data_IF_841859462593
#
_entry.id   IF_841859462593
#
_cell.length_a   1.000
_cell.length_b   1.000
_cell.length_c   1.000
_cell.angle_alpha   90.00
_cell.angle_beta   90.00
_cell.angle_gamma   90.00
#
_symmetry.space_group_name_H-M   'P 1'
#
loop_
_entity.id
_entity.type
_entity.pdbx_description
1 polymer ?
#
# COMPACT_ATOMS: atom_id res chain seq x y z
N UNK A 1 -2.87 29.67 0.73
CA UNK A 1 -4.30 28.79 0.73
C UNK A 1 -3.93 27.38 0.74
N UNK A 2 -2.57 26.48 0.43
CA UNK A 2 -2.48 24.98 0.29
C UNK A 2 -2.23 24.81 1.85
N UNK A 3 -1.17 25.74 2.30
CA UNK A 3 -0.86 25.41 3.54
C UNK A 3 -1.40 25.57 4.90
N UNK A 4 -2.69 26.51 5.07
CA UNK A 4 -4.06 26.69 5.52
C UNK A 4 -4.71 25.38 5.84
N UNK A 5 -4.82 24.97 4.76
CA UNK A 5 -5.95 23.29 4.39
C UNK A 5 -5.42 22.43 5.15
N UNK A 6 -3.74 22.36 5.35
CA UNK A 6 -3.15 20.83 5.45
C UNK A 6 -2.82 21.35 7.01
N UNK A 7 -2.76 22.79 8.21
CA UNK A 7 -3.08 23.17 8.92
C UNK A 7 -4.38 22.43 9.55
N UNK A 8 -5.19 23.06 9.10
CA UNK A 8 -6.61 22.09 9.28
C UNK A 8 -6.74 20.60 9.39
N UNK A 9 -6.03 20.24 8.60
CA UNK A 9 -6.19 18.41 8.39
C UNK A 9 -5.47 18.06 9.63
N UNK A 10 -4.58 18.14 9.72
CA UNK A 10 -3.68 18.14 11.27
C UNK A 10 -4.20 18.10 12.27
N UNK A 11 -4.95 19.47 12.56
CA UNK A 11 -5.91 19.65 14.06
C UNK A 11 -6.73 18.64 14.08
N UNK A 12 -7.94 18.57 12.93
CA UNK A 12 -8.77 17.32 12.89
C UNK A 12 -8.25 16.04 12.93
N UNK A 13 -7.34 15.84 12.65
CA UNK A 13 -6.36 14.21 12.71
C UNK A 13 -5.99 14.14 14.57
N UNK A 14 -6.26 15.40 14.78
CA UNK A 14 -5.41 15.50 16.15
C UNK A 14 -6.79 15.04 17.49
N UNK A 15 -7.58 15.83 17.08
CA UNK A 15 -8.72 16.07 17.87
C UNK A 15 -9.52 14.96 17.65
N UNK A 16 -10.24 14.21 16.30
CA UNK A 16 -10.99 13.32 16.16
C UNK A 16 -10.52 11.99 17.71
N UNK A 17 -9.92 11.40 17.78
CA UNK A 17 -9.93 10.50 18.30
C UNK A 17 -10.16 10.79 20.03
N UNK A 18 -9.94 12.06 20.32
CA UNK A 18 -10.44 12.52 21.87
C UNK A 18 -12.05 12.74 21.70
N UNK A 19 -12.82 12.91 20.64
CA UNK A 19 -14.45 13.13 20.25
C UNK A 19 -14.64 11.67 20.32
N UNK A 20 -14.27 10.65 19.11
CA UNK A 20 -14.39 9.30 19.49
C UNK A 20 -14.20 8.53 20.78
N UNK A 21 -12.94 9.17 21.73
CA UNK A 21 -12.97 8.55 23.11
C UNK A 21 -14.39 9.20 23.63
N UNK A 22 -14.73 10.22 23.33
CA UNK A 22 -16.02 10.69 24.10
C UNK A 22 -17.05 10.19 24.17
N UNK A 23 -17.57 9.97 22.65
CA UNK A 23 -18.70 9.31 22.73
C UNK A 23 -18.66 7.44 22.81
N UNK A 24 -17.47 7.04 23.09
CA UNK A 24 -17.68 5.70 23.24
C UNK A 24 -17.74 5.74 25.23
N UNK A 25 -17.18 7.14 25.55
CA UNK A 25 -17.28 7.51 27.26
C UNK A 25 -18.82 6.96 27.39
N UNK A 26 -19.50 8.19 26.37
CA UNK A 26 -21.31 8.21 26.65
C UNK A 26 -21.78 7.03 26.19
N UNK A 27 -21.49 6.41 25.08
CA UNK A 27 -22.15 5.03 24.81
C UNK A 27 -22.04 4.42 26.03
N UNK A 28 -20.96 4.32 26.53
CA UNK A 28 -20.87 3.41 27.51
C UNK A 28 -21.68 3.26 29.00
N UNK A 29 -21.71 4.58 29.16
CA UNK A 29 -22.76 5.27 29.93
C UNK A 29 -23.76 4.52 29.98
N UNK A 30 -25.04 4.35 28.79
CA UNK A 30 -25.67 4.91 28.29
C UNK A 30 -26.39 2.95 28.41
N UNK A 31 -25.15 1.82 27.54
CA UNK A 31 -24.99 0.79 27.37
C UNK A 31 -25.26 -0.01 29.13
N UNK A 32 -24.62 0.65 29.76
CA UNK A 32 -23.82 -0.16 30.97
C UNK A 32 -24.70 0.40 32.16
N UNK A 33 -24.75 1.57 32.52
CA UNK A 33 -25.93 2.13 33.43
C UNK A 33 -27.26 1.72 33.34
N UNK A 34 -27.34 2.79 32.18
CA UNK A 34 -28.31 3.13 31.85
C UNK A 34 -29.63 1.90 31.48
N UNK A 35 -29.27 1.05 30.44
CA UNK A 35 -29.98 -0.32 29.98
C UNK A 35 -29.38 -1.28 31.09
N UNK A 36 -28.02 -1.99 31.03
CA UNK A 36 -28.06 -3.14 31.75
C UNK A 36 -28.55 -3.29 33.28
N UNK A 37 -27.99 -2.12 33.49
CA UNK A 37 -28.33 -2.17 35.58
C UNK A 37 -29.76 -1.27 35.60
N UNK A 38 -30.21 -0.41 34.96
CA UNK A 38 -31.24 0.00 35.72
C UNK A 38 -32.60 -0.40 34.67
N UNK A 39 -32.11 -0.51 33.18
CA UNK A 39 -33.21 -1.12 33.00
C UNK A 39 -33.91 -2.72 32.44
N UNK A 40 -32.24 -3.46 32.57
CA UNK A 40 -32.56 -5.21 32.50
C UNK A 40 -32.66 -5.72 33.87
N UNK A 41 -31.92 -4.88 34.46
CA UNK A 41 -31.23 -5.25 35.72
C UNK A 41 -32.57 -5.36 36.76
N UNK A 42 -32.69 -3.87 37.08
CA UNK A 42 -33.62 -3.32 38.20
C UNK A 42 -35.41 -3.31 37.91
N UNK A 43 -35.50 -3.06 36.77
CA UNK A 43 -36.93 -2.67 36.09
C UNK A 43 -37.07 -4.12 35.56
N UNK A 44 -36.91 -4.72 34.65
CA UNK A 44 -37.11 -5.94 33.91
C UNK A 44 -37.08 -7.42 34.90
N UNK A 45 -35.75 -7.15 36.04
CA UNK A 45 -35.47 -8.44 36.30
C UNK A 45 -35.19 -9.30 35.14
N UNK A 46 -34.43 -8.93 34.21
CA UNK A 46 -34.09 -9.95 33.06
C UNK A 46 -32.39 -10.26 33.40
N UNK A 47 -31.99 -10.45 34.42
CA UNK A 47 -30.27 -10.65 34.43
C UNK A 47 -29.75 -11.09 33.42
N UNK A 48 -30.41 -12.32 32.56
CA UNK A 48 -29.77 -12.97 31.31
C UNK A 48 -29.67 -12.12 30.24
N UNK A 49 -30.23 -11.14 30.42
CA UNK A 49 -30.09 -10.52 29.06
C UNK A 49 -28.95 -9.45 29.01
N UNK A 50 -29.25 -8.85 30.72
CA UNK A 50 -28.29 -7.89 30.83
C UNK A 50 -26.85 -8.28 31.01
N UNK A 51 -26.49 -9.69 31.18
CA UNK A 51 -25.14 -10.12 30.84
C UNK A 51 -24.62 -10.38 29.74
N UNK A 52 -25.55 -11.36 28.95
CA UNK A 52 -25.08 -11.46 27.24
C UNK A 52 -25.30 -9.84 26.57
N UNK A 53 -25.74 -8.76 27.11
CA UNK A 53 -25.38 -7.47 26.36
C UNK A 53 -24.20 -6.70 26.89
N UNK A 54 -23.71 -7.04 28.05
CA UNK A 54 -22.50 -6.53 28.93
C UNK A 54 -21.60 -7.18 28.31
N UNK A 55 -21.39 -8.58 28.42
CA UNK A 55 -19.96 -9.50 27.49
C UNK A 55 -20.47 -9.17 26.21
N UNK A 56 -21.15 -8.75 25.78
CA UNK A 56 -21.06 -8.43 23.75
C UNK A 56 -20.41 -7.39 24.13
N UNK A 57 -20.50 -6.39 24.80
CA UNK A 57 -20.76 -4.79 24.60
C UNK A 57 -18.77 -4.73 24.78
N UNK A 58 -18.53 -5.25 26.05
CA UNK A 58 -16.97 -5.31 26.70
C UNK A 58 -16.22 -6.18 25.08
N UNK A 59 -16.78 -6.95 24.75
CA UNK A 59 -15.51 -8.16 24.14
C UNK A 59 -15.53 -7.54 23.00
N UNK A 60 -16.49 -6.59 22.17
CA UNK A 60 -16.34 -6.15 21.05
C UNK A 60 -15.94 -4.79 21.28
N UNK A 61 -15.95 -3.77 22.39
CA UNK A 61 -15.09 -2.44 22.57
C UNK A 61 -13.86 -2.74 22.71
N UNK A 62 -13.46 -4.00 23.42
CA UNK A 62 -11.80 -4.39 23.71
C UNK A 62 -11.04 -4.34 22.57
N UNK A 63 -12.22 -5.49 21.53
CA UNK A 63 -11.15 -5.72 20.46
C UNK A 63 -11.12 -4.58 19.01
N UNK A 64 -11.85 -3.68 19.25
CA UNK A 64 -12.25 -2.42 18.61
C UNK A 64 -10.92 -1.06 18.77
N UNK A 65 -11.16 -1.48 20.44
CA UNK A 65 -9.87 -0.82 20.81
C UNK A 65 -8.23 -1.00 20.50
N UNK A 66 -8.00 -2.62 20.68
CA UNK A 66 -6.92 -2.95 20.46
C UNK A 66 -6.69 -2.77 18.69
N UNK A 67 -7.39 -3.07 18.40
CA UNK A 67 -7.12 -2.83 16.74
C UNK A 67 -6.99 -1.48 16.53
N UNK A 68 -7.90 -0.78 16.95
CA UNK A 68 -7.44 0.91 16.71
C UNK A 68 -6.51 1.55 17.59
N UNK A 69 -6.15 0.82 18.14
CA UNK A 69 -4.54 1.09 19.10
C UNK A 69 -3.15 0.79 18.16
N UNK A 70 -3.59 -0.72 17.34
CA UNK A 70 -2.90 -1.56 16.35
C UNK A 70 -2.58 -0.20 15.26
N UNK A 71 -3.52 0.03 14.74
CA UNK A 71 -3.85 1.35 13.41
C UNK A 71 -2.80 2.27 14.10
N UNK A 72 -3.11 3.09 15.02
CA UNK A 72 -2.86 4.68 15.15
C UNK A 72 -1.36 4.29 15.16
N UNK A 73 -1.20 3.00 16.00
CA UNK A 73 0.53 3.24 16.01
C UNK A 73 1.43 2.87 14.82
N UNK A 74 0.87 1.82 14.39
CA UNK A 74 1.70 1.76 12.79
C UNK A 74 1.34 3.27 11.90
N UNK A 75 0.60 3.88 11.94
CA UNK A 75 0.44 4.95 10.82
C UNK A 75 1.70 6.11 11.80
N UNK A 76 1.64 5.85 13.17
CA UNK A 76 2.73 6.83 13.50
C UNK A 76 3.98 6.27 13.14
N UNK A 77 4.20 5.73 13.21
CA UNK A 77 5.83 4.18 13.15
C UNK A 77 6.03 3.96 12.15
N UNK A 78 5.17 3.51 11.21
CA UNK A 78 5.53 2.97 10.01
C UNK A 78 4.46 3.76 8.37
N UNK A 79 4.12 4.78 8.52
CA UNK A 79 2.96 5.38 7.81
C UNK A 79 3.11 4.44 6.30
N UNK A 80 4.06 3.58 6.03
CA UNK A 80 4.63 2.68 4.90
C UNK A 80 5.07 3.85 3.61
N UNK A 81 5.94 5.11 3.92
CA UNK A 81 6.67 5.91 3.10
C UNK A 81 7.71 5.53 2.24
N UNK A 82 7.83 5.84 1.60
CA UNK A 82 8.89 5.56 0.54
C UNK A 82 9.99 5.81 0.75
N UNK A 83 11.94 6.10 0.63
CA UNK A 83 12.56 7.15 1.05
C UNK A 83 12.41 8.74 -0.09
N UNK A 84 12.89 9.55 0.77
CA UNK A 84 13.30 10.51 -0.28
C UNK A 84 14.55 10.57 -0.91
N UNK A 85 14.28 10.80 -2.59
CA UNK A 85 15.35 11.05 -3.45
C UNK A 85 16.25 11.83 -3.22
N UNK A 86 17.54 11.83 -3.42
CA UNK A 86 18.48 12.86 -3.02
C UNK A 86 18.36 14.13 -3.19
N UNK A 87 17.89 14.73 -4.40
CA UNK A 87 17.51 15.89 -4.84
C UNK A 87 16.99 17.01 -3.54
N UNK A 88 15.10 15.19 -3.05
CA UNK A 88 14.21 16.17 -2.33
C UNK A 88 14.88 16.30 -1.35
N UNK A 89 15.72 15.13 -0.32
CA UNK A 89 16.27 15.15 0.79
C UNK A 89 17.10 16.37 0.88
N UNK A 90 18.30 16.66 0.21
CA UNK A 90 19.06 18.00 0.06
C UNK A 90 18.28 19.30 0.15
N UNK A 91 17.19 19.76 -0.40
CA UNK A 91 16.43 20.70 -0.65
C UNK A 91 15.59 20.99 0.84
N UNK A 92 15.09 19.71 1.44
CA UNK A 92 14.45 19.69 2.92
C UNK A 92 15.67 20.15 3.54
N UNK A 93 16.73 19.89 3.69
CA UNK A 93 17.85 19.97 4.86
C UNK A 93 18.49 21.23 4.10
N UNK A 94 18.42 22.02 2.99
CA UNK A 94 18.57 23.71 3.03
C UNK A 94 17.25 24.53 3.54
N UNK A 95 16.49 23.65 3.16
CA UNK A 95 14.83 24.71 3.51
C UNK A 95 15.07 24.87 5.43
N UNK A 96 15.40 23.76 5.97
CA UNK A 96 15.56 23.66 7.49
C UNK A 96 16.90 24.82 7.86
N UNK A 97 17.59 24.58 7.00
CA UNK A 97 18.97 25.61 7.44
C UNK A 97 18.50 27.06 7.20
N UNK A 98 17.96 27.76 6.36
CA UNK A 98 17.61 28.89 6.11
C UNK A 98 16.19 29.28 6.75
N UNK A 99 15.33 28.31 7.13
CA UNK A 99 14.27 28.39 8.05
C UNK A 99 14.86 29.21 9.70
N UNK A 100 16.20 28.55 10.01
CA UNK A 100 17.07 28.97 11.35
C UNK A 100 17.68 30.40 10.89
N UNK A 101 17.63 30.73 9.62
CA UNK A 101 18.51 32.20 9.79
C UNK A 101 17.68 33.08 8.97
N UNK A 102 16.18 32.94 8.86
CA UNK A 102 15.39 34.16 8.25
C UNK A 102 14.13 33.84 8.77
N UNK A 103 13.60 34.77 8.85
CA UNK A 103 11.83 34.74 9.16
C UNK A 103 11.09 34.81 8.28
N UNK A 104 11.33 34.78 7.08
CA UNK A 104 10.58 35.11 5.71
C UNK A 104 9.73 34.01 5.34
N UNK A 105 7.91 34.76 5.69
CA UNK A 105 7.04 33.79 5.19
C UNK A 105 7.03 34.55 3.54
N UNK A 106 7.36 33.06 3.12
CA UNK A 106 7.25 33.11 1.18
C UNK A 106 7.99 32.32 0.37
N UNK A 107 8.57 30.76 0.62
CA UNK A 107 9.32 30.27 0.03
C UNK A 107 8.65 28.94 -0.41
N UNK A 108 6.98 29.35 -0.61
CA UNK A 108 5.91 27.71 -1.41
C UNK A 108 6.47 27.70 -2.54
N UNK A 109 7.27 28.14 -3.09
CA UNK A 109 7.72 27.46 -4.58
C UNK A 109 7.91 26.07 -4.65
N UNK A 110 6.84 25.15 -5.11
CA UNK A 110 6.99 23.71 -5.15
C UNK A 110 7.89 23.55 -6.16
N UNK A 111 9.40 22.86 -5.35
CA UNK A 111 10.28 22.67 -6.90
C UNK A 111 9.58 20.95 -6.92
N UNK A 112 9.27 21.90 -8.56
CA UNK A 112 8.77 20.10 -9.38
C UNK A 112 10.22 19.81 -10.39
N UNK A 113 11.48 18.67 -9.73
CA UNK A 113 12.36 18.02 -10.12
C UNK A 113 11.78 16.56 -11.61
N UNK A 114 12.40 16.95 -12.84
CA UNK A 114 12.35 16.08 -13.65
C UNK A 114 12.62 15.33 -13.54
N UNK A 115 12.44 13.60 -14.07
CA UNK A 115 13.26 12.48 -13.80
C UNK A 115 14.50 12.50 -14.13
N UNK A 116 15.10 11.70 -13.34
CA UNK A 116 16.91 12.11 -12.86
C UNK A 116 17.27 11.10 -14.71
N UNK A 117 17.58 11.59 -16.12
CA UNK A 117 18.05 11.27 -17.18
C UNK A 117 19.39 10.23 -16.95
N UNK A 118 19.89 10.30 -15.58
CA UNK A 118 21.15 9.47 -15.53
C UNK A 118 20.63 8.06 -15.51
N UNK A 119 21.70 6.87 -16.18
CA UNK A 119 21.41 5.74 -15.96
C UNK A 119 21.84 4.88 -14.50
N UNK A 120 22.74 5.63 -13.87
CA UNK A 120 22.85 5.58 -12.95
C UNK A 120 21.69 6.28 -11.57
N UNK A 121 20.42 6.69 -11.62
CA UNK A 121 19.74 7.70 -10.71
C UNK A 121 19.33 6.01 -9.82
N UNK A 122 20.21 7.27 -8.76
CA UNK A 122 19.23 6.27 -7.26
C UNK A 122 18.30 5.41 -7.08
N UNK A 123 17.77 4.53 -7.15
CA UNK A 123 16.41 3.64 -6.95
C UNK A 123 16.23 2.92 -7.88
N UNK A 124 17.11 3.49 -9.35
CA UNK A 124 16.59 3.08 -10.58
C UNK A 124 16.48 1.72 -10.93
N UNK A 125 17.31 0.83 -10.17
CA UNK A 125 18.22 -0.49 -10.01
C UNK A 125 17.21 -1.30 -9.47
N UNK A 126 15.90 -1.01 -8.60
CA UNK A 126 15.47 -1.92 -8.01
C UNK A 126 14.18 -1.80 -8.83
N UNK A 127 13.79 -1.46 -10.04
CA UNK A 127 13.08 -1.95 -11.12
C UNK A 127 13.50 -2.91 -12.08
N UNK A 128 14.86 -2.77 -12.55
CA UNK A 128 15.21 -3.47 -13.19
C UNK A 128 15.89 -4.50 -12.90
N UNK A 129 16.03 -5.08 -11.81
CA UNK A 129 16.23 -5.94 -10.97
C UNK A 129 15.20 -6.63 -10.82
N UNK A 130 13.83 -6.66 -11.11
CA UNK A 130 12.65 -7.09 -11.05
C UNK A 130 12.28 -8.04 -12.54
N UNK A 131 11.65 -8.89 -12.66
CA UNK A 131 10.94 -9.58 -13.69
C UNK A 131 9.89 -8.37 -14.37
N UNK A 132 9.36 -7.89 -13.19
CA UNK A 132 8.46 -6.83 -14.07
C UNK A 132 7.89 -5.83 -13.36
N UNK A 133 7.54 -4.99 -13.97
CA UNK A 133 7.45 -3.07 -12.71
C UNK A 133 6.64 -2.30 -13.71
N UNK A 134 5.66 -1.69 -13.48
CA UNK A 134 4.93 -0.76 -14.05
C UNK A 134 5.81 0.61 -14.31
N UNK A 135 5.50 0.86 -15.87
CA UNK A 135 6.18 2.08 -16.81
C UNK A 135 5.42 3.41 -16.93
N UNK A 136 6.25 4.08 -17.76
CA UNK A 136 5.78 4.84 -18.66
C UNK A 136 5.98 4.67 -19.94
N UNK A 137 5.43 5.34 -20.93
CA UNK A 137 5.07 4.69 -22.38
C UNK A 137 6.93 4.68 -22.89
N UNK A 138 7.80 5.15 -22.56
CA UNK A 138 9.16 5.30 -22.68
C UNK A 138 10.13 3.78 -22.21
N UNK A 139 8.94 3.40 -21.28
CA UNK A 139 9.84 2.37 -20.60
C UNK A 139 10.50 2.04 -19.43
N UNK A 140 10.60 3.73 -18.58
CA UNK A 140 10.92 3.76 -17.26
C UNK A 140 9.76 4.24 -16.17
N UNK A 141 10.79 3.54 -14.84
CA UNK A 141 9.51 3.77 -13.88
C UNK A 141 9.32 4.97 -14.06
N UNK A 142 7.61 4.72 -13.20
CA UNK A 142 6.95 6.29 -13.14
C UNK A 142 7.94 6.88 -11.61
N UNK A 143 7.43 8.19 -12.20
CA UNK A 143 8.70 9.38 -11.28
C UNK A 143 7.69 10.46 -10.60
N UNK A 144 8.12 10.70 -9.29
CA UNK A 144 7.41 11.69 -8.47
C UNK A 144 8.36 13.04 -8.56
N UNK A 145 7.93 14.49 -9.31
CA UNK A 145 8.87 15.31 -8.76
C UNK A 145 9.05 16.01 -7.64
N UNK A 146 8.37 16.00 -6.51
CA UNK A 146 8.40 16.27 -4.98
C UNK A 146 8.94 15.30 -4.46
N UNK A 147 8.70 13.97 -4.69
CA UNK A 147 9.88 13.50 -3.88
C UNK A 147 10.99 12.95 -4.35
N UNK A 148 11.74 13.46 -5.27
CA UNK A 148 12.50 13.28 -6.76
C UNK A 148 13.08 11.56 -6.34
N UNK A 149 11.92 11.27 -6.78
CA UNK A 149 12.39 9.26 -6.57
C UNK A 149 11.47 8.73 -7.64
N UNK A 150 12.04 7.58 -7.65
CA UNK A 150 11.03 6.39 -8.65
C UNK A 150 10.03 5.80 -7.84
N UNK A 151 8.70 5.89 -8.43
CA UNK A 151 7.75 5.14 -7.55
C UNK A 151 7.41 3.55 -8.10
N UNK A 152 7.78 2.97 -7.05
CA UNK A 152 7.39 1.58 -6.81
C UNK A 152 6.18 1.35 -7.48
N UNK A 153 5.84 0.38 -7.51
CA UNK A 153 4.29 -0.25 -8.32
C UNK A 153 3.08 0.25 -7.17
N UNK A 154 2.19 0.94 -7.83
CA UNK A 154 0.83 1.55 -6.24
C UNK A 154 1.30 2.10 -5.46
N UNK A 155 2.74 2.91 -5.29
CA UNK A 155 2.63 3.51 -5.11
C UNK A 155 2.69 4.93 -5.09
N UNK A 156 2.04 5.89 -4.32
CA UNK A 156 1.19 7.24 -4.75
C UNK A 156 1.98 8.51 -3.58
N UNK A 157 1.60 10.03 -4.37
CA UNK A 157 1.99 10.72 -3.62
C UNK A 157 1.40 11.44 -2.82
N UNK A 158 1.10 11.39 -1.58
CA UNK A 158 0.20 12.08 -0.76
C UNK A 158 0.60 13.77 0.01
N UNK A 159 -0.36 14.62 -0.79
CA UNK A 159 -0.47 16.06 -0.27
C UNK A 159 -0.56 16.37 1.24
N UNK A 160 -0.87 15.24 1.30
CA UNK A 160 -1.04 15.68 3.03
C UNK A 160 0.00 15.48 4.24
N UNK A 161 0.92 14.16 3.82
CA UNK A 161 2.10 14.15 4.25
C UNK A 161 3.78 14.40 3.50
N UNK A 162 3.62 14.76 2.12
CA UNK A 162 4.19 15.30 1.67
C UNK A 162 5.65 14.08 1.13
N UNK A 163 4.68 13.08 1.23
CA UNK A 163 5.37 11.66 0.83
C UNK A 163 4.82 10.61 -0.23
N UNK A 164 5.74 10.42 -0.90
CA UNK A 164 5.11 8.84 -1.35
C UNK A 164 4.87 7.67 -0.80
N UNK A 165 3.84 6.64 -0.77
CA UNK A 165 3.43 6.26 0.37
C UNK A 165 3.06 4.68 -0.52
N UNK A 166 3.06 3.66 -0.24
CA UNK A 166 3.79 2.14 -0.54
C UNK A 166 2.19 1.81 -0.64
N UNK A 167 1.91 1.58 -1.44
CA UNK A 167 0.29 0.81 -1.79
C UNK A 167 -0.74 1.17 -1.24
N UNK A 168 -0.78 2.76 -1.00
CA UNK A 168 -1.26 3.81 -0.55
C UNK A 168 -3.39 3.64 -0.93
N UNK A 169 -3.80 3.79 0.19
CA UNK A 169 -5.41 2.98 0.09
C UNK A 169 -5.95 4.67 0.26
N UNK A 170 -6.08 5.21 1.47
CA UNK A 170 -5.96 6.79 1.54
C UNK A 170 -5.73 7.45 2.84
N UNK A 171 -6.22 8.51 3.06
CA UNK A 171 -5.76 9.48 4.27
C UNK A 171 -7.20 9.58 4.90
N UNK A 172 -6.77 8.75 6.44
CA UNK A 172 -8.38 8.58 6.80
C UNK A 172 -7.95 9.60 8.25
N UNK A 173 -8.37 10.33 8.74
CA UNK A 173 -8.53 11.90 10.23
C UNK A 173 -8.98 10.74 11.03
N UNK A 174 -9.88 9.93 10.90
CA UNK A 174 -10.49 8.70 11.88
C UNK A 174 -9.74 8.24 13.06
N UNK A 175 -8.10 7.83 11.65
CA UNK A 175 -7.96 6.67 12.71
C UNK A 175 -5.61 7.68 12.82
N UNK A 176 -5.94 8.52 12.59
CA UNK A 176 -4.80 9.73 13.00
C UNK A 176 -3.87 9.64 11.25
N UNK A 177 -3.87 9.39 10.23
CA UNK A 177 -3.16 9.89 9.20
C UNK A 177 -3.38 8.60 7.97
N UNK A 178 -2.28 8.20 7.36
CA UNK A 178 -2.51 7.66 6.10
C UNK A 178 -3.02 5.86 6.11
N UNK A 179 -3.25 5.24 5.48
CA UNK A 179 -3.92 4.01 5.44
C UNK A 179 -3.17 3.50 4.04
N UNK A 180 -2.01 2.81 4.47
CA UNK A 180 -1.19 1.98 3.48
C UNK A 180 -0.94 0.46 3.78
N UNK A 181 -0.46 -0.18 2.65
CA UNK A 181 0.02 -1.75 3.01
C UNK A 181 0.14 -2.18 4.17
N UNK A 182 0.92 -0.95 5.33
CA UNK A 182 1.60 -1.58 6.62
C UNK A 182 0.26 -1.51 7.96
N UNK A 183 -1.16 -0.33 7.09
CA UNK A 183 -1.91 -0.29 8.26
C UNK A 183 -3.12 -1.16 8.02
N UNK A 184 -3.18 -1.22 6.38
CA UNK A 184 -4.42 -1.45 6.02
C UNK A 184 -5.51 -2.93 6.70
N UNK A 185 -4.54 -3.77 6.67
CA UNK A 185 -5.27 -4.95 7.54
C UNK A 185 -5.67 -4.59 9.02
N UNK A 186 -4.90 -3.79 9.77
CA UNK A 186 -5.21 -3.91 10.95
C UNK A 186 -6.62 -2.80 11.01
N UNK A 187 -7.12 -1.87 10.08
CA UNK A 187 -7.88 -1.17 9.46
C UNK A 187 -9.28 -1.53 9.25
N UNK A 188 -8.89 -2.54 8.43
CA UNK A 188 -10.11 -3.85 8.48
C UNK A 188 -10.60 -4.50 9.73
N UNK A 189 -9.92 -4.85 10.55
CA UNK A 189 -9.98 -5.19 11.61
C UNK A 189 -10.94 -4.53 12.40
N UNK A 190 -10.10 -3.06 12.30
CA UNK A 190 -11.09 -1.90 13.08
C UNK A 190 -12.75 -1.69 12.98
N UNK A 191 -12.48 -1.41 11.56
CA UNK A 191 -13.80 -1.38 10.99
C UNK A 191 -14.77 -2.17 11.39
N UNK A 192 -14.21 -3.27 11.36
CA UNK A 192 -15.28 -4.44 11.47
C UNK A 192 -15.89 -4.65 13.05
N UNK A 193 -14.76 -4.91 13.74
CA UNK A 193 -15.24 -4.41 15.59
C UNK A 193 -16.10 -4.05 15.83
N UNK A 194 -15.83 -2.84 14.95
CA UNK A 194 -16.78 -1.67 16.06
C UNK A 194 -17.96 -1.16 15.27
N UNK A 195 -18.15 -2.38 14.13
CA UNK A 195 -19.65 -2.65 13.42
C UNK A 195 -19.96 -3.54 14.49
N UNK A 196 -19.41 -4.33 14.84
CA UNK A 196 -19.85 -5.12 15.57
C UNK A 196 -20.49 -4.45 17.23
N UNK A 197 -19.40 -3.84 17.60
CA UNK A 197 -19.69 -3.16 18.72
C UNK A 197 -21.28 -2.09 18.42
N UNK A 198 -21.57 -1.36 17.40
CA UNK A 198 -22.17 -0.44 17.24
C UNK A 198 -23.72 -1.28 17.25
N UNK A 199 -23.44 -2.66 16.61
CA UNK A 199 -24.55 -3.57 16.18
C UNK A 199 -25.07 -3.64 17.63
N UNK A 200 -24.42 -4.22 19.10
CA UNK A 200 -24.75 -4.38 20.33
C UNK A 200 -25.52 -2.93 20.56
N UNK A 201 -24.73 -2.15 20.45
CA UNK A 201 -24.89 -0.45 21.27
C UNK A 201 -26.63 -0.46 20.38
N UNK A 202 -27.14 -0.52 19.28
CA UNK A 202 -28.57 -0.55 18.06
C UNK A 202 -29.08 -1.20 19.14
N UNK A 203 -28.99 -2.30 19.08
CA UNK A 203 -29.73 -3.96 19.10
C UNK A 203 -30.01 -3.60 21.07
N UNK A 204 -29.68 -3.15 21.81
CA UNK A 204 -29.59 -2.88 23.00
C UNK A 204 -30.55 -1.30 23.42
N UNK A 205 -30.43 -0.54 22.61
CA UNK A 205 -30.96 0.54 22.72
C UNK A 205 -32.33 0.58 22.00
N UNK A 206 -32.99 -0.33 21.04
CA UNK A 206 -34.14 -0.85 20.49
C UNK A 206 -35.11 -1.59 21.52
N UNK A 207 -34.17 -2.22 22.25
CA UNK A 207 -35.07 -3.10 22.71
C UNK A 207 -35.22 -2.73 23.99
N UNK A 208 -34.56 -1.61 24.76
CA UNK A 208 -34.87 -0.27 25.54
C UNK A 208 -36.19 0.21 25.44
N UNK A 209 -36.03 0.83 24.36
CA UNK A 209 -36.55 1.81 23.50
C UNK A 209 -38.58 1.76 23.07
N UNK A 210 -38.43 0.28 22.30
CA UNK A 210 -39.59 -0.60 21.86
C UNK A 210 -40.50 -1.17 23.43
N UNK A 211 -39.37 -1.45 24.11
CA UNK A 211 -40.27 -1.81 25.45
C UNK A 211 -40.59 -0.75 26.25
N UNK A 212 -40.38 0.53 26.53
CA UNK A 212 -40.32 1.50 27.08
C UNK A 212 -42.14 2.13 26.41
N UNK A 213 -42.27 2.26 25.11
CA UNK A 213 -42.96 2.91 24.12
C UNK A 213 -44.58 1.81 24.41
N UNK A 214 -43.98 0.25 24.61
CA UNK A 214 -45.11 -0.37 24.48
C UNK A 214 -45.96 -0.68 25.62
N UNK A 215 -45.35 -0.14 26.73
CA UNK A 215 -45.50 0.20 28.07
C UNK A 215 -45.95 1.58 28.73
N UNK A 216 -46.36 2.24 27.60
CA UNK A 216 -46.58 3.86 27.94
C UNK A 216 -45.92 4.42 28.73
N UNK A 217 -44.64 4.23 29.02
CA UNK A 217 -43.37 4.91 29.77
C UNK A 217 -42.85 6.24 28.58
N UNK A 218 -43.48 6.62 27.35
CA UNK A 218 -42.37 7.17 26.65
C UNK A 218 -41.18 6.86 26.01
N UNK A 219 -40.85 7.81 24.62
CA UNK A 219 -39.16 7.34 24.29
C UNK A 219 -38.56 8.01 25.39
N UNK A 220 -37.85 6.89 25.40
CA UNK A 220 -36.11 7.26 26.44
C UNK A 220 -35.38 7.47 25.55
N UNK A 221 -34.95 8.86 26.06
CA UNK A 221 -34.13 10.16 25.31
C UNK A 221 -32.93 9.61 25.25
N UNK A 222 -32.22 8.73 25.96
CA UNK A 222 -30.93 8.40 26.35
C UNK A 222 -30.44 7.27 25.81
N UNK A 223 -31.80 6.14 25.52
CA UNK A 223 -31.86 4.87 24.11
C UNK A 223 -32.04 5.63 22.90
N UNK A 224 -32.92 7.00 22.43
CA UNK A 224 -33.02 7.32 21.30
C UNK A 224 -31.02 8.14 21.05
N UNK A 225 -30.66 8.52 21.96
CA UNK A 225 -29.01 9.26 21.83
C UNK A 225 -28.32 8.13 21.55
N UNK A 226 -28.39 6.64 22.13
CA UNK A 226 -27.46 5.68 21.65
C UNK A 226 -28.00 5.13 20.45
N UNK A 227 -29.07 5.08 19.84
CA UNK A 227 -29.78 4.39 18.45
C UNK A 227 -29.28 5.23 17.75
N UNK A 228 -29.37 6.56 17.46
CA UNK A 228 -28.93 7.76 16.93
C UNK A 228 -27.09 7.58 16.46
N UNK A 229 -26.21 7.61 17.52
CA UNK A 229 -25.03 7.36 17.91
C UNK A 229 -24.56 6.08 16.97
N UNK A 230 -24.77 5.64 17.73
CA UNK A 230 -24.59 3.89 17.14
C UNK A 230 -24.99 3.27 15.67
N UNK A 231 -26.30 4.33 15.19
CA UNK A 231 -26.70 4.11 13.94
C UNK A 231 -25.92 5.03 13.06
N UNK A 232 -25.09 5.85 13.32
CA UNK A 232 -24.07 6.64 12.44
C UNK A 232 -22.89 6.08 12.24
N UNK A 233 -22.60 5.79 13.42
CA UNK A 233 -20.78 5.00 13.26
C UNK A 233 -20.73 3.78 13.16
N UNK A 234 -22.27 2.78 13.50
CA UNK A 234 -22.77 1.77 12.66
C UNK A 234 -22.80 1.45 11.07
N UNK A 235 -22.95 2.43 10.32
CA UNK A 235 -23.61 2.32 8.97
C UNK A 235 -22.17 2.88 8.53
N UNK A 236 -21.48 3.45 8.99
CA UNK A 236 -20.42 4.40 8.57
C UNK A 236 -18.87 3.28 8.57
N UNK A 237 -18.89 2.33 9.87
CA UNK A 237 -17.69 1.38 10.13
C UNK A 237 -18.36 0.12 9.17
N UNK A 238 -19.72 -0.02 8.99
CA UNK A 238 -20.54 -1.50 8.26
C UNK A 238 -19.67 -1.03 6.82
N UNK A 239 -20.00 -0.29 6.04
CA UNK A 239 -19.63 0.62 4.54
C UNK A 239 -18.14 0.35 4.40
N UNK A 240 -17.43 0.82 5.18
CA UNK A 240 -15.98 0.91 5.31
C UNK A 240 -15.34 -0.75 5.63
N UNK A 241 -16.05 -1.38 6.17
CA UNK A 241 -15.89 -2.70 6.20
C UNK A 241 -15.95 -3.45 4.61
N UNK A 242 -17.18 -3.55 4.42
CA UNK A 242 -17.38 -4.07 3.22
C UNK A 242 -16.97 -3.50 2.13
N UNK A 243 -16.68 -2.35 1.92
CA UNK A 243 -15.70 -1.91 1.28
C UNK A 243 -14.61 -2.29 0.72
N UNK A 244 -13.90 -2.45 1.68
CA UNK A 244 -12.56 -2.62 2.55
C UNK A 244 -12.35 -4.47 1.99
N UNK A 245 -13.24 -4.97 2.46
CA UNK A 245 -13.47 -6.89 2.07
C UNK A 245 -13.30 -6.68 0.74
N UNK A 246 -14.00 -5.86 0.05
CA UNK A 246 -14.48 -6.32 -1.64
C UNK A 246 -12.99 -6.09 -2.19
N UNK A 247 -12.32 -5.02 -1.52
CA UNK A 247 -11.06 -4.07 -1.92
C UNK A 247 -9.55 -5.05 -1.76
N UNK A 248 -9.64 -5.99 -0.99
CA UNK A 248 -9.21 -6.93 -0.22
C UNK A 248 -9.42 -8.37 -1.54
N UNK A 249 -10.63 -8.70 -1.86
CA UNK A 249 -11.03 -9.57 -2.47
C UNK A 249 -10.59 -9.38 -3.94
N UNK A 250 -10.70 -8.25 -4.59
CA UNK A 250 -10.60 -7.73 -5.71
C UNK A 250 -9.11 -7.17 -6.04
N UNK A 251 -7.98 -7.04 -4.87
CA UNK A 251 -6.91 -6.96 -4.57
C UNK A 251 -6.78 -5.16 -5.39
N UNK A 252 -7.51 -4.46 -5.48
CA UNK A 252 -7.53 -2.57 -5.18
C UNK A 252 -7.49 -2.38 -3.91
N UNK A 253 -6.84 -1.16 -4.08
CA UNK A 253 -6.31 0.11 -3.00
C UNK A 253 -7.88 0.80 -3.74
N UNK A 254 -8.22 2.06 -2.27
CA UNK A 254 -9.14 2.84 -2.66
C UNK A 254 -8.55 3.75 -4.10
N UNK A 255 -7.39 4.29 -4.44
CA UNK A 255 -6.77 4.97 -4.93
C UNK A 255 -6.91 3.83 -6.64
N UNK A 256 -6.68 2.18 -6.70
CA UNK A 256 -6.61 1.76 -7.56
C UNK A 256 -8.01 1.72 -8.25
N UNK A 257 -8.88 1.65 -7.58
CA UNK A 257 -10.18 1.21 -8.06
C UNK A 257 -10.71 2.76 -8.48
N UNK A 258 -10.76 3.77 -7.77
CA UNK A 258 -11.04 4.84 -8.20
C UNK A 258 -10.45 5.01 -9.69
N UNK A 259 -9.27 4.86 -9.79
CA UNK A 259 -8.44 4.66 -11.78
C UNK A 259 -9.50 3.29 -12.68
N UNK A 260 -9.55 2.40 -11.71
CA UNK A 260 -9.41 1.20 -12.73
C UNK A 260 -10.24 0.86 -13.75
N UNK A 261 -11.47 1.32 -14.09
CA UNK A 261 -12.31 1.63 -15.13
C UNK A 261 -12.00 1.99 -16.26
N UNK A 262 -10.73 3.27 -16.29
CA UNK A 262 -10.71 3.82 -17.01
C UNK A 262 -9.00 3.96 -17.44
N UNK A 263 -7.81 2.95 -16.54
CA UNK A 263 -6.73 2.83 -16.54
C UNK A 263 -6.22 1.74 -17.44
N UNK A 264 -5.31 1.92 -18.59
CA UNK A 264 -4.31 0.98 -19.27
C UNK A 264 -2.85 0.93 -17.97
N UNK A 265 -2.64 -0.24 -17.69
CA UNK A 265 -1.48 -0.23 -17.18
C UNK A 265 -0.40 -0.59 -17.98
N UNK A 266 0.73 0.18 -18.36
CA UNK A 266 2.23 -0.21 -19.15
C UNK A 266 2.50 -1.05 -18.24
N UNK A 267 3.29 -2.28 -18.50
CA UNK A 267 4.07 -2.72 -17.86
C UNK A 267 5.95 -3.25 -18.74
N UNK A 268 6.83 -3.13 -17.83
CA UNK A 268 8.43 -3.37 -18.31
C UNK A 268 8.44 -5.11 -18.29
N UNK A 269 7.93 -6.01 -18.73
CA UNK A 269 7.84 -7.57 -18.76
C UNK A 269 9.62 -7.87 -19.23
N UNK A 270 10.67 -8.47 -18.13
CA UNK A 270 11.61 -9.10 -18.79
C UNK A 270 11.50 -10.05 -20.54
N UNK A 271 12.37 -9.77 -20.75
CA UNK A 271 12.76 -10.77 -22.25
C UNK A 271 14.09 -10.96 -22.54
N UNK A 272 14.43 -11.89 -23.07
CA UNK A 272 15.85 -12.51 -23.37
C UNK A 272 16.55 -11.13 -23.86
N UNK A 273 17.77 -11.48 -23.78
CA UNK A 273 18.74 -9.87 -24.33
C UNK A 273 18.81 -9.78 -25.84
N UNK A 274 18.52 -9.00 -26.36
CA UNK A 274 18.73 -8.88 -27.88
C UNK A 274 17.32 -8.89 -28.31
N UNK A 275 16.21 -9.46 -27.84
CA UNK A 275 14.82 -9.42 -28.56
C UNK A 275 14.70 -7.95 -29.54
N UNK A 276 14.33 -8.19 -30.23
CA UNK A 276 14.05 -7.02 -31.13
C UNK A 276 12.68 -6.57 -30.83
N UNK A 277 12.20 -5.36 -31.39
CA UNK A 277 11.05 -4.98 -30.99
C UNK A 277 9.86 -5.25 -31.70
N UNK A 278 9.01 -5.42 -30.92
CA UNK A 278 7.60 -6.32 -31.58
C UNK A 278 7.04 -5.50 -32.34
N UNK A 279 6.14 -6.14 -33.15
CA UNK A 279 4.88 -5.46 -34.11
C UNK A 279 4.38 -4.18 -33.11
N UNK A 280 3.67 -4.77 -31.94
CA UNK A 280 2.96 -4.50 -30.80
C UNK A 280 3.50 -3.63 -29.43
N UNK A 281 4.76 -3.95 -29.40
CA UNK A 281 5.56 -3.54 -28.40
C UNK A 281 6.86 -2.94 -28.86
N UNK A 282 7.21 -2.10 -27.99
CA UNK A 282 8.52 -1.92 -27.92
C UNK A 282 9.71 -2.68 -26.81
N UNK A 283 10.98 -2.13 -26.74
CA UNK A 283 11.90 -2.94 -26.12
C UNK A 283 12.74 -1.91 -25.14
N UNK A 284 12.99 -1.88 -24.32
CA UNK A 284 14.12 -0.92 -22.95
C UNK A 284 14.90 -1.65 -22.81
N UNK A 285 16.50 -1.45 -22.61
CA UNK A 285 17.62 -2.42 -21.83
C UNK A 285 17.81 -1.68 -20.66
N UNK A 286 18.18 -2.29 -19.80
CA UNK A 286 19.12 -1.81 -18.62
C UNK A 286 19.86 -2.54 -18.73
N UNK A 287 21.63 -1.65 -17.73
CA UNK A 287 21.48 -0.36 -17.47
C UNK A 287 21.02 0.67 -18.79
N UNK A 288 20.45 2.05 -18.52
CA UNK A 288 20.03 3.00 -19.81
C UNK A 288 21.55 3.41 -20.64
N UNK A 289 21.63 3.62 -21.46
CA UNK A 289 22.83 3.85 -22.43
C UNK A 289 22.99 5.55 -21.38
N UNK A 290 24.21 5.49 -21.18
CA UNK A 290 24.94 6.89 -20.97
C UNK A 290 24.73 7.93 -22.23
N UNK A 291 24.19 8.78 -22.32
CA UNK A 291 24.20 10.12 -22.98
C UNK A 291 25.83 10.87 -22.53
N UNK A 292 26.65 9.98 -23.73
CA UNK A 292 28.11 11.07 -23.92
C UNK A 292 27.08 12.42 -25.27
N UNK A 293 27.64 13.30 -24.57
CA UNK A 293 27.04 14.32 -25.16
C UNK A 293 28.61 14.58 -26.33
N UNK A 294 28.26 15.01 -27.48
CA UNK A 294 28.44 15.30 -28.51
C UNK A 294 30.26 15.41 -28.66
N UNK A 295 31.28 15.23 -29.91
CA UNK A 295 32.33 16.04 -30.09
C UNK A 295 33.32 14.89 -29.87
N UNK A 296 33.84 13.99 -30.00
CA UNK A 296 35.22 14.13 -30.95
C UNK A 296 35.29 13.16 -31.81
N UNK A 297 35.85 14.06 -33.40
CA UNK A 297 36.25 13.56 -34.55
C UNK A 297 37.36 13.08 -34.17
N UNK A 298 37.51 12.14 -34.38
CA UNK A 298 38.38 10.93 -34.69
C UNK A 298 38.18 9.54 -34.65
N UNK A 299 38.53 9.22 -35.51
CA UNK A 299 37.76 7.64 -36.08
C UNK A 299 38.95 7.09 -34.82
N UNK A 300 38.41 5.49 -33.80
CA UNK A 300 38.70 4.62 -33.87
C UNK A 300 37.76 3.98 -33.18
N UNK A 301 37.14 2.90 -33.76
CA UNK A 301 36.02 1.60 -33.51
C UNK A 301 36.49 0.98 -32.04
N UNK A 302 36.72 1.16 -30.96
CA UNK A 302 36.94 0.67 -29.64
C UNK A 302 35.64 0.22 -29.41
N UNK A 303 34.96 -1.14 -29.87
CA UNK A 303 34.03 -2.12 -29.32
C UNK A 303 34.59 -2.20 -28.20
N UNK A 304 34.11 -1.61 -27.30
CA UNK A 304 34.02 -1.95 -25.91
C UNK A 304 33.62 -2.79 -25.43
N UNK A 305 33.92 -4.51 -25.88
CA UNK A 305 33.00 -5.36 -25.28
C UNK A 305 33.05 -5.54 -23.89
N UNK A 306 31.23 -4.83 -23.47
CA UNK A 306 31.06 -4.98 -21.95
C UNK A 306 31.85 -6.47 -21.19
N UNK A 307 32.05 -6.38 -20.52
CA UNK A 307 32.91 -7.39 -19.79
C UNK A 307 31.93 -8.40 -19.92
N UNK A 308 32.21 -10.02 -19.77
CA UNK A 308 30.95 -10.67 -19.44
C UNK A 308 30.32 -10.68 -18.12
N UNK A 309 31.12 -10.08 -17.23
CA UNK A 309 30.26 -9.93 -15.85
C UNK A 309 29.24 -8.47 -16.32
N UNK A 310 29.54 -7.26 -16.72
CA UNK A 310 28.67 -6.37 -17.19
C UNK A 310 27.60 -7.21 -17.93
N UNK A 311 27.59 -7.67 -18.90
CA UNK A 311 26.94 -8.33 -20.33
C UNK A 311 25.79 -8.79 -18.97
N UNK A 312 26.15 -9.90 -17.83
CA UNK A 312 25.29 -10.33 -17.28
C UNK A 312 24.47 -9.52 -16.34
N UNK A 313 24.71 -8.27 -16.03
CA UNK A 313 24.30 -6.89 -15.79
C UNK A 313 22.97 -6.49 -16.00
N UNK A 314 22.91 -6.61 -17.60
CA UNK A 314 22.46 -6.13 -18.41
C UNK A 314 21.04 -7.24 -18.77
N UNK A 315 19.42 -5.86 -18.62
CA UNK A 315 18.61 -6.76 -18.51
C UNK A 315 17.50 -5.70 -20.07
N UNK A 316 16.96 -6.50 -20.49
CA UNK A 316 16.04 -6.52 -21.64
C UNK A 316 14.50 -6.56 -21.37
N UNK A 317 13.62 -5.36 -21.44
CA UNK A 317 12.12 -5.48 -21.28
C UNK A 317 11.20 -5.04 -22.19
N UNK A 318 10.16 -5.93 -22.72
CA UNK A 318 9.16 -5.85 -23.39
C UNK A 318 7.97 -4.60 -23.10
N UNK A 319 7.95 -3.74 -23.22
CA UNK A 319 6.86 -2.33 -22.93
C UNK A 319 5.95 -2.79 -23.58
N UNK A 320 4.60 -3.64 -22.99
CA UNK A 320 3.40 -3.93 -23.03
C UNK A 320 1.86 -2.91 -22.31
N UNK A 321 0.66 -3.53 -23.00
CA UNK A 321 -0.65 -2.03 -22.31
C UNK A 321 -1.26 -3.62 -21.85
N UNK A 322 -1.84 -3.50 -20.95
CA UNK A 322 -3.13 -4.12 -20.59
C UNK A 322 -4.43 -3.45 -21.07
N UNK A 323 -5.72 -4.35 -20.93
CA UNK A 323 -6.63 -3.60 -21.65
C UNK A 323 -7.23 -2.70 -20.65
N UNK A 324 -8.44 -2.29 -20.93
CA UNK A 324 -9.03 -1.27 -19.97
C UNK A 324 -9.56 -1.87 -18.90
N UNK A 325 -9.42 -1.93 -17.58
CA UNK A 325 -9.63 -2.78 -16.46
C UNK A 325 -9.28 -3.70 -16.02
N UNK A 326 -8.16 -4.50 -16.98
CA UNK A 326 -7.86 -5.06 -16.40
C UNK A 326 -6.78 -4.98 -15.03
N UNK A 327 -6.86 -5.96 -13.86
CA UNK A 327 -5.82 -5.57 -12.95
C UNK A 327 -4.87 -6.97 -12.71
N UNK A 328 -3.82 -5.97 -13.31
CA UNK A 328 -2.40 -7.05 -13.04
C UNK A 328 -2.18 -8.02 -11.80
N UNK A 329 -2.81 -7.15 -10.32
CA UNK A 329 -2.49 -7.75 -9.11
C UNK A 329 -3.54 -8.58 -8.66
N UNK A 330 -4.34 -9.07 -9.62
CA UNK A 330 -5.64 -10.20 -9.03
C UNK A 330 -5.32 -11.54 -9.36
N UNK A 331 -4.52 -11.92 -7.59
CA UNK A 331 -4.16 -12.93 -7.36
C UNK A 331 -5.69 -14.02 -7.74
N UNK A 332 -6.64 -13.79 -7.68
CA UNK A 332 -7.86 -14.93 -6.90
C UNK A 332 -8.45 -14.78 -5.57
N UNK A 333 -9.79 -13.78 -5.39
CA UNK A 333 -10.48 -14.07 -4.18
C UNK A 333 -9.49 -14.92 -2.89
N UNK A 334 -8.90 -16.17 -2.80
CA UNK A 334 -8.48 -16.46 -1.18
C UNK A 334 -6.72 -15.83 -1.59
N UNK A 335 -6.27 -15.96 -2.51
CA UNK A 335 -5.12 -15.35 -2.24
C UNK A 335 -4.50 -14.57 -2.71
N UNK A 336 -5.81 -13.54 -2.90
CA UNK A 336 -5.66 -11.28 -2.35
C UNK A 336 -6.11 -11.50 -1.19
N UNK A 337 -7.02 -12.16 -0.71
CA UNK A 337 -7.28 -12.28 0.88
C UNK A 337 -6.14 -12.50 1.36
N UNK A 338 -5.21 -13.77 1.47
CA UNK A 338 -3.84 -14.17 1.84
C UNK A 338 -3.33 -12.92 2.10
N UNK A 339 -3.03 -12.29 1.19
CA UNK A 339 -1.92 -11.38 0.43
C UNK A 339 -2.10 -10.16 1.61
N UNK A 340 -3.02 -9.53 2.37
CA UNK A 340 -3.53 -9.30 3.19
C UNK A 340 -3.81 -9.23 4.66
N UNK A 341 -4.31 -10.27 4.52
CA UNK A 341 -4.76 -10.93 5.92
C UNK A 341 -3.78 -11.88 6.78
N UNK A 342 -2.98 -12.49 5.54
CA UNK A 342 -2.74 -13.28 6.58
C UNK A 342 -2.72 -15.08 6.33
N UNK A 343 -2.38 -15.69 6.36
CA UNK A 343 -2.29 -17.28 6.62
C UNK A 343 -3.69 -17.95 7.22
N UNK A 344 -3.54 -17.71 8.65
CA UNK A 344 -4.29 -18.31 9.44
C UNK A 344 -5.46 -17.51 10.46
N UNK A 345 -6.06 -18.06 10.91
CA UNK A 345 -7.57 -17.55 11.26
C UNK A 345 -6.99 -16.31 12.49
N UNK A 346 -5.78 -16.78 13.22
CA UNK A 346 -5.47 -15.53 14.58
C UNK A 346 -5.00 -14.84 13.37
N UNK A 347 -4.05 -14.29 12.80
CA UNK A 347 -4.13 -13.31 11.72
C UNK A 347 -4.60 -12.80 11.15
N UNK A 348 -6.28 -13.10 10.96
CA UNK A 348 -7.63 -12.78 10.28
C UNK A 348 -7.76 -11.77 11.29
N UNK A 349 -7.90 -12.65 12.86
CA UNK A 349 -8.99 -12.08 13.40
C UNK A 349 -8.15 -10.65 14.56
N UNK A 350 -7.06 -11.32 15.25
CA UNK A 350 -6.00 -10.50 16.07
C UNK A 350 -5.41 -9.32 15.18
N UNK A 351 -4.52 -8.46 16.05
CA UNK A 351 -4.01 -7.44 15.48
C UNK A 351 -2.65 -7.68 15.73
N UNK A 352 -2.26 -8.44 15.58
CA UNK A 352 -0.50 -9.00 15.92
C UNK A 352 0.21 -8.98 14.76
N UNK A 353 0.57 -9.59 13.59
CA UNK A 353 0.99 -9.71 12.48
C UNK A 353 0.92 -8.96 11.37
N UNK A 354 1.83 -8.27 10.73
CA UNK A 354 2.13 -7.26 9.68
C UNK A 354 1.34 -7.90 8.10
N UNK A 355 1.08 -7.35 6.97
CA UNK A 355 0.42 -8.08 5.84
C UNK A 355 1.60 -8.71 5.48
N UNK A 356 1.36 -9.19 5.01
CA UNK A 356 2.24 -10.61 4.01
C UNK A 356 2.65 -9.45 2.33
N UNK A 357 2.25 -8.56 2.39
CA UNK A 357 1.98 -7.64 1.34
C UNK A 357 3.05 -6.49 1.11
N UNK A 358 3.46 -6.37 2.68
CA UNK A 358 4.16 -5.19 3.34
C UNK A 358 5.71 -5.98 3.37
N UNK A 359 6.35 -6.91 3.03
CA UNK A 359 7.38 -7.73 3.38
C UNK A 359 8.55 -7.93 2.20
N UNK A 360 7.94 -7.67 0.94
CA UNK A 360 8.28 -7.70 -0.40
C UNK A 360 9.71 -8.73 -0.42
N UNK A 361 9.10 -9.97 -0.21
CA UNK A 361 10.40 -11.17 -0.09
C UNK A 361 10.41 -11.41 -1.92
N UNK A 362 9.23 -11.26 -2.51
CA UNK A 362 9.02 -11.84 -4.03
C UNK A 362 10.44 -10.94 -5.12
N UNK A 363 11.25 -11.55 -5.74
CA UNK A 363 11.89 -11.35 -6.87
C UNK A 363 11.67 -10.80 -8.05
N UNK A 364 10.18 -11.38 -8.28
CA UNK A 364 9.70 -11.04 -9.70
C UNK A 364 9.00 -9.95 -9.78
N UNK A 365 8.51 -8.98 -8.67
CA UNK A 365 7.57 -7.85 -8.98
C UNK A 365 7.82 -7.51 -7.58
N UNK A 366 6.98 -6.08 -7.52
CA UNK A 366 7.17 -4.94 -5.99
C UNK A 366 5.85 -5.47 -5.65
N UNK A 367 4.84 -5.96 -6.37
CA UNK A 367 3.74 -7.15 -5.95
C UNK A 367 3.14 -8.17 -6.43
N UNK A 368 2.99 -9.31 -5.74
CA UNK A 368 2.73 -10.38 -7.16
C UNK A 368 1.88 -10.02 -7.72
N UNK A 369 2.43 -10.85 -8.87
CA UNK A 369 1.14 -10.38 -10.11
C UNK A 369 0.63 -11.70 -9.93
N UNK A 370 -0.87 -11.42 -10.78
CA UNK A 370 -1.93 -12.62 -11.15
C UNK A 370 -1.68 -13.49 -12.47
N UNK A 371 -2.67 -14.49 -12.80
CA UNK A 371 -2.73 -14.80 -14.20
C UNK A 371 -2.28 -13.93 -15.06
N UNK A 372 -3.32 -12.64 -15.19
CA UNK A 372 -2.94 -11.84 -16.07
C UNK A 372 -1.32 -11.39 -16.73
N UNK A 373 -0.35 -11.88 -16.30
CA UNK A 373 1.26 -11.47 -16.34
C UNK A 373 1.58 -12.32 -17.49
N UNK A 374 1.05 -13.62 -17.06
CA UNK A 374 1.46 -14.56 -18.12
C UNK A 374 0.50 -14.41 -19.05
N UNK A 375 -0.94 -13.88 -19.67
CA UNK A 375 -1.86 -13.74 -20.63
C UNK A 375 -0.98 -12.75 -21.63
N UNK A 376 -1.02 -11.62 -20.65
CA UNK A 376 0.32 -10.62 -21.24
C UNK A 376 1.38 -11.46 -22.23
N UNK A 377 2.46 -12.10 -21.86
CA UNK A 377 3.65 -12.94 -22.29
C UNK A 377 2.49 -13.78 -23.51
N UNK A 378 1.62 -14.52 -23.69
CA UNK A 378 0.85 -15.05 -24.58
C UNK A 378 0.33 -13.93 -25.69
N UNK A 379 -0.24 -12.89 -25.55
CA UNK A 379 -0.92 -12.11 -25.86
C UNK A 379 0.11 -10.82 -26.67
N UNK A 380 1.08 -11.11 -26.47
CA UNK A 380 2.50 -10.25 -27.04
C UNK A 380 3.25 -10.97 -27.34
N UNK A 381 3.36 -12.00 -27.54
CA UNK A 381 4.28 -13.16 -27.98
C UNK A 381 5.75 -13.01 -27.34
N UNK A 382 5.72 -13.41 -26.29
CA UNK A 382 6.95 -12.61 -25.67
C UNK A 382 7.77 -13.79 -25.35
N UNK A 383 8.60 -13.85 -25.52
CA UNK A 383 10.02 -15.18 -25.49
C UNK A 383 9.81 -15.35 -24.15
N UNK A 384 10.42 -16.71 -23.64
CA UNK A 384 10.55 -17.29 -22.75
C UNK A 384 12.28 -16.81 -21.69
N UNK A 385 12.31 -16.31 -20.93
CA UNK A 385 13.68 -16.00 -20.44
C UNK A 385 14.51 -17.28 -19.72
N UNK A 386 13.74 -18.39 -19.67
CA UNK A 386 14.20 -19.30 -18.82
C UNK A 386 15.46 -20.14 -20.19
N UNK A 387 15.24 -19.69 -21.47
CA UNK A 387 16.04 -20.21 -22.22
C UNK A 387 17.34 -19.61 -22.27
N UNK A 388 17.02 -18.50 -22.11
CA UNK A 388 18.36 -17.78 -21.76
C UNK A 388 19.34 -18.14 -20.38
N UNK A 389 18.57 -18.14 -19.21
CA UNK A 389 19.02 -18.51 -18.01
C UNK A 389 20.55 -19.96 -18.54
N UNK A 390 19.49 -21.20 -18.97
CA UNK A 390 20.08 -22.35 -19.32
C UNK A 390 21.28 -22.09 -19.76
N UNK A 391 21.16 -21.27 -21.32
CA UNK A 391 22.36 -20.89 -21.92
C UNK A 391 23.24 -20.19 -21.64
N UNK A 392 23.27 -19.12 -20.47
CA UNK A 392 24.15 -18.61 -19.75
C UNK A 392 25.04 -19.46 -19.13
N UNK A 393 24.41 -20.56 -17.87
CA UNK A 393 24.69 -21.58 -17.17
C UNK A 393 25.72 -22.42 -17.71
N UNK A 394 25.10 -22.89 -18.95
CA UNK A 394 25.78 -23.63 -20.29
C UNK A 394 27.14 -23.18 -20.41
N UNK A 395 27.36 -21.97 -21.10
CA UNK A 395 28.67 -20.95 -21.55
C UNK A 395 29.51 -21.11 -20.22
N UNK A 396 29.13 -20.60 -19.06
CA UNK A 396 29.65 -20.15 -18.01
C UNK A 396 30.39 -21.56 -17.46
N UNK A 397 29.18 -23.01 -17.78
CA UNK A 397 30.10 -24.01 -17.47
C UNK A 397 30.81 -24.21 -18.31
N UNK A 398 30.88 -24.18 -19.62
CA UNK A 398 32.15 -23.90 -20.98
C UNK A 398 33.18 -23.46 -20.32
N UNK A 399 32.82 -22.31 -19.82
CA UNK A 399 34.44 -21.48 -20.07
C UNK A 399 34.67 -21.68 -18.78
N UNK A 400 34.44 -22.59 -17.75
CA UNK A 400 34.77 -23.06 -16.19
C UNK A 400 35.53 -24.22 -16.74
N UNK A 401 35.25 -25.43 -17.73
CA UNK A 401 35.52 -26.40 -18.02
C UNK A 401 36.88 -26.05 -19.05
N UNK A 402 36.37 -24.76 -19.70
CA UNK A 402 37.94 -24.25 -20.36
C UNK A 402 39.16 -24.05 -20.02
N UNK A 403 38.41 -23.25 -18.91
CA UNK A 403 39.76 -22.57 -17.63
C UNK A 403 40.38 -23.41 -16.92
N UNK A 404 39.65 -24.58 -16.48
CA UNK A 404 40.16 -25.80 -15.63
C UNK A 404 40.57 -26.63 -16.44
N UNK A 405 41.09 -27.22 -17.68
CA UNK A 405 41.56 -27.92 -18.67
C UNK A 405 43.13 -27.18 -18.38
N UNK A 406 43.35 -26.08 -18.52
CA UNK A 406 44.95 -24.96 -18.14
C UNK A 406 45.45 -24.71 -17.17
N UNK A 407 45.00 -25.26 -15.83
CA UNK A 407 45.38 -25.24 -14.43
C UNK A 407 46.13 -26.41 -13.93
N UNK A 408 46.31 -26.94 -14.89
CA UNK A 408 47.04 -28.65 -13.84
C UNK A 408 47.63 -29.09 -14.71
N UNK A 409 49.33 -28.43 -15.51
CA UNK A 409 50.40 -28.83 -15.62
C UNK A 409 51.19 -27.65 -14.88
N UNK A 410 51.98 -28.24 -13.96
CA UNK A 410 53.38 -27.84 -13.69
C UNK A 410 53.53 -27.16 -11.97
N UNK A 411 54.00 -29.07 -11.87
CA UNK A 411 54.58 -29.37 -10.65
C UNK A 411 54.71 -30.38 -10.39
N UNK A 412 55.67 -31.28 -10.87
CA UNK A 412 56.46 -32.38 -10.97
C UNK A 412 58.16 -31.74 -10.87
N UNK A 413 58.87 -31.68 -9.56
CA UNK A 413 60.43 -31.36 -9.63
C UNK A 413 60.38 -31.52 -7.99
#
# INVERSE_FOLDING_TARGET
MVSARRAETRWVTRIIPLILGGCVGFATYIIVKHICVDFFLSDRKQRGAAIVFLVLYFAFLLLALLTYLRVFIVIQLNPGVTPLGPRAAEHKANAKSRSRRERDLEAGSRYEARPDDNPDSPGLEQFYSKDVFVCETDGRPRWCSTCCNWKIDRAHHCSEIERCVKKMDHYCPWVGGIVAETSFKFFVQFTFYTSLYCAVVIVAAIICLVSKVRRGDGADGLAVAALVLGAFFGLFTLTMTLSSVRYILINLTTVDYVKSKNVVHQLAIRVPRGTPPGQNYNVITYPLPTSTSTSDVSGQTASHELSARDQLATRTFAIVKTEMGENPWDLGYYRNWRSVMGDNIIDWLLPFNESPCAKYENNESFYEMGPLYQRLRVRYGLPDVSTEETRVEMTETERRQKHGIYGTTGLMA
#
